data_IF_075028690100
#
_entry.id   IF_075028690100
#
_cell.length_a   1.000
_cell.length_b   1.000
_cell.length_c   1.000
_cell.angle_alpha   90.00
_cell.angle_beta   90.00
_cell.angle_gamma   90.00
#
_symmetry.space_group_name_H-M   'P 1'
#
loop_
_entity.id
_entity.type
_entity.pdbx_description
1 polymer ?
#
# COMPACT_ATOMS: atom_id res chain seq x y z
N UNK A 1 -4.88 34.38 -6.95
CA UNK A 1 -5.06 33.57 -7.79
C UNK A 1 -5.64 31.97 -7.67
N UNK A 2 -6.74 31.41 -7.71
CA UNK A 2 -6.88 30.01 -7.24
C UNK A 2 -6.95 29.18 -8.10
N UNK A 3 -5.67 27.98 -7.88
CA UNK A 3 -5.65 26.95 -8.93
C UNK A 3 -6.67 26.51 -9.12
N UNK A 4 -7.22 25.83 -9.98
CA UNK A 4 -8.33 25.19 -10.54
C UNK A 4 -7.99 23.98 -10.17
N UNK A 5 -8.68 23.09 -8.85
CA UNK A 5 -8.74 21.74 -8.71
C UNK A 5 -9.73 21.47 -10.01
N UNK A 6 -9.15 20.84 -11.21
CA UNK A 6 -9.78 20.20 -12.19
C UNK A 6 -10.17 18.71 -12.42
N UNK A 7 -11.38 18.78 -11.78
CA UNK A 7 -11.95 17.14 -11.98
C UNK A 7 -10.72 16.39 -13.25
N UNK A 8 -10.13 15.47 -13.23
CA UNK A 8 -9.45 14.78 -14.09
C UNK A 8 -10.33 14.08 -14.96
N UNK A 9 -10.05 14.75 -16.13
CA UNK A 9 -10.85 14.05 -17.41
C UNK A 9 -11.43 12.11 -17.56
N UNK A 10 -12.45 12.40 -17.72
CA UNK A 10 -12.70 11.00 -18.21
C UNK A 10 -12.07 10.05 -18.73
N UNK A 11 -11.27 10.37 -19.89
CA UNK A 11 -9.76 9.83 -20.64
C UNK A 11 -8.95 9.39 -19.97
N UNK A 12 -8.30 10.74 -19.05
CA UNK A 12 -7.02 10.66 -17.96
C UNK A 12 -7.40 9.43 -16.52
N UNK A 13 -8.49 9.36 -16.15
CA UNK A 13 -9.31 8.65 -15.30
C UNK A 13 -8.87 6.84 -15.58
N UNK A 14 -10.26 6.99 -16.88
CA UNK A 14 -9.77 5.53 -17.76
C UNK A 14 -8.68 4.94 -18.00
N UNK A 15 -7.31 5.90 -18.57
CA UNK A 15 -6.25 5.40 -19.20
C UNK A 15 -5.28 5.18 -17.62
N UNK A 16 -5.66 5.92 -16.52
CA UNK A 16 -4.98 5.64 -15.04
C UNK A 16 -5.52 4.01 -14.63
N UNK A 17 -6.40 3.65 -14.68
CA UNK A 17 -6.88 2.54 -14.31
C UNK A 17 -6.89 1.06 -15.11
N UNK A 18 -7.05 1.52 -16.79
CA UNK A 18 -5.83 0.22 -17.23
C UNK A 18 -4.69 0.37 -17.03
N UNK A 19 -3.74 1.31 -16.95
CA UNK A 19 -2.52 1.50 -16.42
C UNK A 19 -1.83 1.11 -15.43
N UNK A 20 -2.96 1.23 -14.51
CA UNK A 20 -3.02 0.64 -13.11
C UNK A 20 -2.87 -0.82 -12.99
N UNK A 21 -4.33 -1.98 -14.14
CA UNK A 21 -4.26 -2.92 -14.03
C UNK A 21 -3.09 -3.28 -14.64
N UNK A 22 -2.60 -2.82 -15.57
CA UNK A 22 -1.25 -3.24 -16.25
C UNK A 22 0.24 -3.40 -15.50
N UNK A 23 0.37 -2.27 -14.47
CA UNK A 23 1.60 -2.54 -13.22
C UNK A 23 1.27 -3.11 -12.25
N UNK A 24 -0.55 -3.37 -11.70
CA UNK A 24 -0.30 -4.73 -10.86
C UNK A 24 0.20 -6.17 -11.68
N UNK A 25 0.17 -5.85 -12.56
CA UNK A 25 0.66 -7.79 -13.33
C UNK A 25 1.75 -7.81 -13.26
N UNK A 26 3.15 -6.38 -13.78
CA UNK A 26 3.92 -6.25 -14.90
C UNK A 26 5.52 -5.51 -13.78
N UNK A 27 4.86 -4.87 -12.69
CA UNK A 27 5.35 -3.61 -12.42
C UNK A 27 5.89 -2.28 -12.43
N UNK A 28 6.80 -1.33 -11.31
CA UNK A 28 6.62 -0.26 -11.83
C UNK A 28 8.20 -0.08 -12.55
N UNK A 29 8.76 -0.79 -12.07
CA UNK A 29 10.10 -0.73 -13.09
C UNK A 29 10.85 -0.51 -14.25
N UNK A 30 10.17 -1.59 -14.68
CA UNK A 30 10.11 -2.02 -16.06
C UNK A 30 9.36 -1.26 -16.95
N UNK A 31 8.76 -0.54 -16.43
CA UNK A 31 7.15 0.18 -16.82
C UNK A 31 7.88 1.23 -17.53
N UNK A 32 7.61 0.99 -19.51
CA UNK A 32 8.19 1.88 -20.17
C UNK A 32 6.89 2.08 -20.98
N UNK A 33 6.91 3.18 -21.46
CA UNK A 33 5.44 4.29 -22.14
C UNK A 33 5.20 3.54 -23.42
N UNK A 34 5.73 2.90 -23.93
CA UNK A 34 5.65 2.40 -25.41
C UNK A 34 4.83 0.83 -25.23
N UNK A 35 5.39 -0.13 -24.32
CA UNK A 35 4.40 -1.03 -24.12
C UNK A 35 2.94 -1.09 -23.35
N UNK A 36 3.19 -0.12 -22.21
CA UNK A 36 2.37 -0.14 -21.78
C UNK A 36 1.06 0.73 -22.55
N UNK A 37 1.41 1.56 -23.52
CA UNK A 37 0.13 2.41 -24.53
C UNK A 37 0.11 1.48 -25.37
N UNK A 38 0.58 0.99 -25.85
CA UNK A 38 0.11 -0.69 -26.53
C UNK A 38 -1.22 -1.53 -25.83
N UNK A 39 -0.76 -1.64 -24.74
CA UNK A 39 -1.52 -2.58 -24.09
C UNK A 39 -2.96 -2.08 -23.63
N UNK A 40 -2.72 -0.71 -23.34
CA UNK A 40 -4.11 -0.09 -22.82
C UNK A 40 -4.33 0.98 -23.68
N UNK A 41 -4.18 0.71 -25.48
CA UNK A 41 -4.72 1.08 -26.49
C UNK A 41 -4.81 2.33 -26.47
N UNK A 42 -3.42 3.30 -26.27
CA UNK A 42 -3.49 4.38 -26.31
C UNK A 42 -2.17 4.64 -27.10
N UNK A 43 -1.37 6.11 -26.84
CA UNK A 43 0.29 6.40 -27.22
C UNK A 43 1.05 7.09 -25.78
N UNK A 44 1.94 6.59 -26.36
CA UNK A 44 3.25 7.40 -25.36
C UNK A 44 2.92 8.80 -24.85
N UNK A 45 2.55 9.42 -26.41
CA UNK A 45 2.10 11.03 -26.25
C UNK A 45 0.95 11.33 -25.57
N UNK A 46 -0.37 10.51 -25.68
CA UNK A 46 -1.71 10.61 -24.99
C UNK A 46 -1.17 10.39 -23.56
N UNK A 47 -0.46 9.55 -22.74
CA UNK A 47 0.04 9.33 -21.62
C UNK A 47 1.13 10.87 -21.11
N UNK A 48 2.28 11.18 -22.08
CA UNK A 48 2.55 12.00 -21.30
C UNK A 48 1.77 13.53 -21.27
N UNK A 49 0.75 13.56 -22.14
CA UNK A 49 0.07 15.03 -22.51
C UNK A 49 -0.76 14.54 -21.32
N UNK A 50 -1.44 13.75 -20.45
CA UNK A 50 -2.14 13.66 -19.05
C UNK A 50 -1.73 13.79 -18.09
N UNK A 51 -0.80 13.16 -18.41
CA UNK A 51 0.11 13.04 -16.64
C UNK A 51 1.29 13.81 -16.57
N UNK A 52 1.75 14.91 -17.49
CA UNK A 52 2.50 15.33 -17.99
C UNK A 52 4.11 15.39 -18.25
N UNK A 53 4.31 13.92 -17.68
CA UNK A 53 5.79 12.72 -17.51
C UNK A 53 5.44 11.48 -17.42
N UNK A 54 6.51 10.74 -17.20
CA UNK A 54 6.43 9.80 -17.05
C UNK A 54 6.40 9.12 -15.52
N UNK A 55 7.23 10.31 -14.73
CA UNK A 55 7.21 10.56 -13.38
C UNK A 55 6.27 11.31 -12.70
N UNK A 56 4.85 11.75 -13.62
CA UNK A 56 3.66 12.17 -12.98
C UNK A 56 3.07 10.87 -13.23
N UNK A 57 3.20 10.36 -14.46
CA UNK A 57 2.08 8.62 -14.74
C UNK A 57 2.64 8.09 -13.11
N UNK A 58 3.49 8.05 -12.62
CA UNK A 58 4.08 6.87 -11.74
C UNK A 58 3.48 7.82 -10.31
N UNK A 59 3.89 8.81 -9.87
CA UNK A 59 2.93 9.37 -9.15
C UNK A 59 1.35 9.10 -8.99
N UNK A 60 0.81 9.69 -10.40
CA UNK A 60 -0.73 8.93 -10.25
C UNK A 60 -0.75 7.30 -10.11
N UNK A 61 0.24 6.63 -10.61
CA UNK A 61 -0.05 5.03 -9.81
C UNK A 61 0.14 4.93 -8.48
N UNK A 62 1.25 5.37 -8.38
CA UNK A 62 1.33 5.33 -6.81
C UNK A 62 -0.09 5.81 -5.40
N UNK A 63 -0.73 7.21 -6.05
CA UNK A 63 -1.45 7.67 -5.31
C UNK A 63 -2.92 6.88 -5.79
N UNK A 64 -3.29 6.23 -6.72
CA UNK A 64 -4.33 5.05 -6.88
C UNK A 64 -3.98 3.85 -6.25
N UNK A 65 -2.68 3.43 -5.86
CA UNK A 65 -1.94 2.16 -5.53
C UNK A 65 -2.60 2.24 -3.92
N UNK A 66 -1.87 3.55 -2.94
CA UNK A 66 -2.79 4.28 -2.09
C UNK A 66 -4.18 3.95 -1.87
N UNK A 67 -4.84 4.52 -2.39
CA UNK A 67 -6.20 4.46 -2.71
C UNK A 67 -6.71 3.04 -2.09
N UNK A 68 -6.30 1.84 -3.05
CA UNK A 68 -6.52 0.58 -2.81
C UNK A 68 -6.42 0.04 -1.13
N UNK A 69 -5.10 0.60 -0.56
CA UNK A 69 -4.46 0.60 0.62
C UNK A 69 -5.20 1.27 1.79
N UNK A 70 -5.82 2.32 1.42
CA UNK A 70 -6.69 3.41 2.50
C UNK A 70 -7.80 2.93 2.28
N UNK A 71 -8.33 1.99 1.64
CA UNK A 71 -10.04 1.66 1.53
C UNK A 71 -9.95 0.36 2.40
N UNK A 72 -8.73 -0.29 2.83
CA UNK A 72 -8.85 -1.66 3.37
C UNK A 72 -8.60 -0.83 4.82
N UNK A 73 -7.89 -0.60 5.32
CA UNK A 73 -7.26 0.31 6.29
C UNK A 73 -9.04 1.17 6.85
N UNK A 74 -9.37 1.95 6.00
CA UNK A 74 -10.55 2.43 6.50
C UNK A 74 -11.99 1.08 7.00
N UNK A 75 -11.96 0.36 5.93
CA UNK A 75 -12.85 -1.03 6.14
C UNK A 75 -12.04 -1.85 7.54
N UNK A 76 -11.34 -1.95 7.68
CA UNK A 76 -10.92 -2.78 9.18
C UNK A 76 -10.87 -1.56 10.39
N UNK A 77 -10.49 -0.80 10.00
CA UNK A 77 -10.87 0.27 10.99
C UNK A 77 -12.75 0.96 11.22
N UNK A 78 -13.03 0.63 10.63
CA UNK A 78 -14.59 0.44 10.31
C UNK A 78 -15.90 -0.72 10.56
N UNK A 79 -15.54 -1.61 11.08
CA UNK A 79 -16.78 -2.72 11.38
C UNK A 79 -16.74 -2.53 12.54
N UNK A 80 -17.82 -2.11 12.70
CA UNK A 80 -18.87 -1.62 14.36
C UNK A 80 -18.87 -2.31 15.26
N UNK A 81 -17.91 -3.37 15.65
CA UNK A 81 -17.51 -4.40 16.65
C UNK A 81 -15.99 -3.74 17.33
N UNK A 82 -15.62 -2.71 16.49
CA UNK A 82 -14.24 -2.75 16.68
C UNK A 82 -13.29 -4.08 16.99
N UNK A 83 -12.13 -3.70 16.24
CA UNK A 83 -11.20 -5.23 17.35
C UNK A 83 -11.09 -5.10 18.30
N UNK A 84 -11.24 -6.08 19.04
CA UNK A 84 -11.15 -6.25 20.64
C UNK A 84 -9.23 -6.66 20.98
N UNK A 85 -8.63 -4.96 20.59
CA UNK A 85 -7.54 -5.21 21.19
C UNK A 85 -6.60 -5.06 19.81
N UNK A 86 -5.53 -4.65 19.87
CA UNK A 86 -4.64 -4.23 18.92
C UNK A 86 -4.43 -6.01 18.06
N UNK A 87 -4.33 -6.84 18.51
CA UNK A 87 -3.87 -8.28 17.96
C UNK A 87 -5.22 -8.48 17.21
N UNK A 88 -6.54 -7.89 17.24
CA UNK A 88 -7.81 -8.44 16.17
C UNK A 88 -7.27 -7.56 14.86
N UNK A 89 -6.92 -6.50 15.25
CA UNK A 89 -6.91 -5.34 13.94
C UNK A 89 -5.52 -6.03 13.36
N UNK A 90 -4.30 -6.28 13.93
CA UNK A 90 -3.78 -6.91 12.94
C UNK A 90 -3.55 -7.95 12.68
N UNK A 91 -4.82 -9.35 12.69
CA UNK A 91 -5.12 -10.38 12.41
C UNK A 91 -5.93 -9.94 11.30
N UNK A 92 -6.57 -8.67 11.25
CA UNK A 92 -7.90 -8.60 10.00
C UNK A 92 -6.57 -7.97 8.86
N UNK A 93 -5.41 -7.32 9.30
CA UNK A 93 -5.06 -7.29 8.62
C UNK A 93 -3.53 -8.46 7.87
N UNK A 94 -3.17 -9.00 8.69
CA UNK A 94 -2.72 -10.46 8.00
C UNK A 94 -3.62 -10.64 7.39
N UNK A 95 -5.14 -11.11 7.44
CA UNK A 95 -5.83 -11.47 6.10
C UNK A 95 -6.08 -11.55 4.89
N UNK A 96 -6.00 -9.90 4.68
CA UNK A 96 -5.82 -9.21 3.48
C UNK A 96 -4.25 -9.16 2.93
N UNK A 97 -3.41 -9.35 3.63
CA UNK A 97 -1.71 -9.40 3.46
C UNK A 97 -1.47 -10.46 2.79
N UNK A 98 -2.00 -11.31 3.34
CA UNK A 98 -2.11 -13.19 3.20
C UNK A 98 -2.83 -13.24 1.98
N UNK A 99 -3.89 -12.92 1.77
CA UNK A 99 -4.70 -12.85 0.18
C UNK A 99 -3.96 -12.92 -1.00
N UNK A 100 -4.09 -14.23 -1.80
CA UNK A 100 -3.64 -14.33 -3.21
C UNK A 100 -3.94 -12.83 -3.71
N UNK A 101 -5.36 -12.92 -3.98
CA UNK A 101 -6.06 -11.82 -4.86
C UNK A 101 -5.25 -10.27 -4.72
N UNK A 102 -4.67 -10.43 -3.95
CA UNK A 102 -3.69 -9.36 -3.48
C UNK A 102 -2.37 -9.24 -3.75
N UNK A 103 -1.40 -10.24 -4.34
CA UNK A 103 -0.07 -10.56 -4.53
C UNK A 103 0.20 -9.26 -5.62
N UNK A 104 -0.53 -8.99 -6.47
CA UNK A 104 0.07 -7.86 -7.56
C UNK A 104 0.01 -6.85 -6.89
N UNK A 105 -1.29 -6.10 -5.98
CA UNK A 105 -0.55 -4.67 -5.03
C UNK A 105 0.38 -4.87 -4.18
N UNK A 106 0.86 -5.91 -3.37
CA UNK A 106 1.72 -5.85 -2.38
C UNK A 106 2.79 -5.88 -3.00
N UNK A 107 3.28 -6.60 -4.30
CA UNK A 107 4.39 -6.32 -4.99
C UNK A 107 4.93 -5.17 -5.27
N UNK A 108 4.14 -4.05 -5.45
CA UNK A 108 4.25 -2.71 -5.87
C UNK A 108 4.06 -2.45 -5.21
N UNK A 109 3.72 -2.75 -4.02
CA UNK A 109 4.38 -1.94 -2.47
C UNK A 109 5.11 -1.95 -2.21
N UNK A 110 6.04 -3.29 -2.14
CA UNK A 110 7.53 -3.52 -1.70
C UNK A 110 7.95 -2.64 -2.78
N UNK A 111 7.81 -3.00 -3.75
CA UNK A 111 8.83 -2.21 -5.08
C UNK A 111 8.89 -0.81 -5.00
N UNK A 112 7.62 0.19 -4.91
CA UNK A 112 7.58 1.12 -4.11
C UNK A 112 8.17 1.95 -2.80
N UNK A 113 7.72 0.61 -2.14
CA UNK A 113 8.55 1.36 -0.36
C UNK A 113 10.07 0.88 -0.96
N UNK A 114 10.95 0.04 -1.59
CA UNK A 114 12.41 0.10 -1.61
C UNK A 114 12.40 1.19 -2.20
N UNK A 115 12.23 1.37 -3.52
CA UNK A 115 12.54 2.89 -4.31
C UNK A 115 12.26 3.97 -3.77
N UNK A 116 11.11 4.65 -2.65
CA UNK A 116 11.43 5.64 -1.67
C UNK A 116 12.11 5.76 -1.20
N UNK A 117 12.91 4.86 -0.84
CA UNK A 117 14.05 4.95 0.34
C UNK A 117 15.35 5.49 -0.51
N UNK A 118 15.37 4.38 -2.05
CA UNK A 118 16.48 4.89 -2.72
C UNK A 118 16.69 6.47 -3.62
N UNK A 119 15.55 6.33 -3.82
CA UNK A 119 15.31 7.65 -4.71
C UNK A 119 14.44 8.56 -3.66
N UNK A 120 14.71 9.44 -2.71
CA UNK A 120 13.99 10.52 -1.92
C UNK A 120 13.31 11.42 -2.48
N UNK A 121 13.97 11.96 -3.47
CA UNK A 121 13.60 13.05 -4.23
C UNK A 121 12.69 12.77 -5.43
N UNK A 122 12.37 11.49 -6.05
CA UNK A 122 11.54 10.80 -7.23
C UNK A 122 10.08 10.96 -7.32
N UNK A 123 9.47 10.23 -8.47
CA UNK A 123 8.14 10.11 -7.90
C UNK A 123 7.69 9.29 -6.71
N UNK A 124 8.24 8.46 -6.41
CA UNK A 124 8.31 7.37 -5.02
C UNK A 124 8.39 8.20 -3.61
N UNK A 125 9.21 9.63 -3.69
CA UNK A 125 9.49 10.53 -2.40
C UNK A 125 8.22 10.33 -1.73
N UNK A 126 8.44 10.06 -0.35
CA UNK A 126 7.46 10.10 1.02
C UNK A 126 6.79 8.19 1.08
N UNK A 127 6.75 7.64 0.08
CA UNK A 127 5.93 6.44 0.02
C UNK A 127 6.09 5.61 1.28
N UNK A 128 7.44 5.50 1.35
CA UNK A 128 7.61 4.26 2.30
C UNK A 128 6.95 4.70 4.14
N UNK A 129 7.15 6.32 3.99
CA UNK A 129 6.97 7.31 5.18
C UNK A 129 5.64 7.27 5.25
N UNK A 130 4.71 7.45 4.35
CA UNK A 130 3.44 7.90 4.70
C UNK A 130 2.44 6.48 4.95
N UNK A 131 3.21 5.08 4.44
CA UNK A 131 2.45 3.93 4.46
C UNK A 131 2.84 3.76 6.01
N UNK A 132 4.26 4.02 6.69
CA UNK A 132 4.67 3.61 8.23
C UNK A 132 3.34 4.31 8.39
N UNK A 133 3.17 5.57 8.37
CA UNK A 133 1.84 6.25 9.61
C UNK A 133 0.66 5.89 9.59
N UNK A 134 0.52 5.31 8.05
CA UNK A 134 -0.83 5.24 7.87
C UNK A 134 -1.46 4.00 8.65
N UNK A 135 -0.13 2.85 8.55
CA UNK A 135 -0.58 1.82 9.56
C UNK A 135 -0.13 1.53 11.01
N UNK A 136 0.53 2.84 11.34
CA UNK A 136 0.79 2.81 12.73
C UNK A 136 -0.81 3.47 13.04
N UNK A 137 -1.10 4.13 12.00
CA UNK A 137 -2.70 5.24 12.83
C UNK A 137 -3.46 3.87 12.82
N UNK A 138 -3.74 2.58 11.95
CA UNK A 138 -4.52 1.91 11.94
C UNK A 138 -4.48 1.04 13.34
N UNK A 139 -2.95 0.41 13.64
CA UNK A 139 -2.57 -0.41 14.81
C UNK A 139 -3.24 0.45 16.13
N UNK A 140 -2.73 1.83 16.28
CA UNK A 140 -3.30 2.50 16.91
C UNK A 140 -4.60 2.56 17.65
N UNK A 141 -5.92 2.38 16.43
CA UNK A 141 -6.93 2.21 16.50
C UNK A 141 -7.62 1.15 17.48
N UNK A 142 -6.80 -0.11 17.58
CA UNK A 142 -7.38 -1.15 18.32
C UNK A 142 -6.13 -1.15 19.42
N UNK A 143 -5.64 0.08 20.22
CA UNK A 143 -5.06 -0.08 21.04
C UNK A 143 -6.16 1.31 22.45
N UNK A 144 -6.00 0.88 23.38
CA UNK A 144 -7.28 1.88 24.69
C UNK A 144 -6.27 3.09 24.49
N UNK A 145 -6.92 4.11 24.37
CA UNK A 145 -6.85 5.69 24.66
C UNK A 145 -5.99 6.45 25.42
N UNK A 146 -5.53 5.70 26.88
CA UNK A 146 -4.97 5.54 27.71
C UNK A 146 -3.55 5.21 27.70
N UNK A 147 -3.27 4.35 26.90
CA UNK A 147 -2.31 3.50 26.35
C UNK A 147 -1.74 3.97 24.91
N UNK A 148 -2.40 4.15 23.81
CA UNK A 148 -2.05 4.29 22.60
C UNK A 148 -0.94 5.54 22.72
N UNK A 149 -1.17 6.89 23.48
CA UNK A 149 0.16 7.94 23.22
C UNK A 149 1.19 7.48 24.30
N UNK A 150 1.19 6.61 24.71
CA UNK A 150 2.49 5.96 25.86
C UNK A 150 3.66 5.82 24.47
N UNK A 151 4.91 5.69 25.26
CA UNK A 151 5.86 5.18 24.36
C UNK A 151 5.98 3.65 24.54
N UNK A 152 5.42 3.15 25.65
CA UNK A 152 4.72 1.49 25.49
C UNK A 152 3.95 1.17 24.51
N UNK A 153 2.91 2.07 24.07
CA UNK A 153 1.63 2.19 23.17
C UNK A 153 2.76 1.68 21.75
N UNK A 154 3.85 3.24 21.35
CA UNK A 154 4.17 3.12 20.48
C UNK A 154 5.04 2.14 19.91
N UNK A 155 5.44 0.96 20.77
CA UNK A 155 6.79 0.47 21.00
C UNK A 155 6.11 -0.73 20.40
N UNK A 156 4.49 -1.32 21.28
CA UNK A 156 3.82 -2.61 20.65
C UNK A 156 2.95 -2.61 19.38
N UNK A 157 2.72 -1.24 19.02
CA UNK A 157 2.19 -1.29 17.33
C UNK A 157 3.69 -1.38 16.35
N UNK A 158 4.56 -1.10 16.80
CA UNK A 158 5.54 -0.57 15.74
C UNK A 158 6.27 -2.07 15.97
N UNK A 159 6.61 -2.95 16.87
CA UNK A 159 7.02 -4.08 17.11
C UNK A 159 5.46 -5.35 16.17
N UNK A 160 4.11 -4.99 16.50
CA UNK A 160 3.24 -5.58 15.18
C UNK A 160 3.24 -5.37 14.05
N UNK A 161 3.72 -4.44 13.60
CA UNK A 161 3.93 -3.43 12.05
C UNK A 161 5.58 -4.48 11.76
N UNK A 162 6.69 -4.16 11.94
CA UNK A 162 7.66 -4.80 11.83
C UNK A 162 7.04 -6.29 11.45
N UNK A 163 6.73 -7.08 12.89
CA UNK A 163 6.75 -8.43 12.49
C UNK A 163 5.54 -9.04 10.58
N UNK A 164 4.58 -8.16 10.61
CA UNK A 164 3.11 -7.91 9.92
C UNK A 164 4.10 -7.77 8.20
N UNK A 165 4.94 -6.68 8.42
CA UNK A 165 6.03 -6.66 7.13
C UNK A 165 7.15 -7.63 7.32
N UNK A 166 7.74 -7.83 7.73
CA UNK A 166 8.40 -9.25 8.00
C UNK A 166 8.17 -10.62 7.19
N UNK A 167 6.78 -10.55 7.51
CA UNK A 167 6.37 -11.87 7.52
C UNK A 167 5.77 -11.88 5.52
N UNK A 168 4.83 -10.77 5.17
CA UNK A 168 5.08 -10.15 3.94
C UNK A 168 5.89 -10.59 2.84
N UNK A 169 7.05 -10.13 3.49
CA UNK A 169 8.29 -10.00 2.45
C UNK A 169 8.23 -11.39 2.13
N UNK A 170 8.82 -12.33 3.56
CA UNK A 170 8.85 -13.58 3.31
C UNK A 170 7.69 -13.75 2.28
N UNK A 171 6.36 -13.83 2.77
CA UNK A 171 5.25 -14.21 2.00
C UNK A 171 5.59 -14.08 0.54
N UNK A 172 6.13 -13.32 -0.13
CA UNK A 172 6.29 -12.76 -1.60
C UNK A 172 7.22 -13.47 -1.99
N UNK A 173 8.25 -13.73 -1.13
CA UNK A 173 9.65 -14.13 -1.62
C UNK A 173 9.22 -15.89 -1.92
N UNK A 174 8.77 -16.42 -0.69
CA UNK A 174 8.30 -17.61 -0.93
C UNK A 174 6.60 -18.55 -1.40
N UNK A 175 5.80 -17.81 -1.08
CA UNK A 175 4.33 -17.76 -1.49
C UNK A 175 3.90 -18.99 -0.14
N UNK A 176 4.88 -18.85 0.72
CA UNK A 176 4.26 -19.78 2.21
C UNK A 176 3.44 -19.26 3.02
N UNK A 177 2.17 -19.18 2.38
CA UNK A 177 0.94 -18.83 3.50
C UNK A 177 1.20 -19.30 4.67
N UNK A 178 0.86 -20.89 4.70
CA UNK A 178 0.86 -21.32 6.07
C UNK A 178 1.83 -21.28 7.16
N UNK A 179 3.17 -21.03 6.82
CA UNK A 179 4.57 -20.71 7.44
C UNK A 179 4.26 -19.16 8.36
N UNK A 180 4.12 -18.39 7.23
CA UNK A 180 3.90 -17.21 7.23
C UNK A 180 3.31 -16.74 8.45
N UNK A 181 1.69 -16.95 8.15
CA UNK A 181 0.58 -17.18 9.19
C UNK A 181 0.57 -17.85 10.09
N UNK A 182 1.47 -18.68 10.68
CA UNK A 182 1.95 -19.36 12.11
C UNK A 182 2.73 -18.19 12.69
N UNK A 183 3.59 -17.74 11.80
CA UNK A 183 4.50 -17.07 12.73
C UNK A 183 3.66 -15.93 12.92
N UNK A 184 3.08 -14.86 12.48
CA UNK A 184 2.24 -13.87 12.64
C UNK A 184 1.33 -14.03 14.04
N UNK A 185 0.62 -15.18 13.92
CA UNK A 185 -0.10 -15.68 14.74
C UNK A 185 0.74 -15.92 16.16
N UNK A 186 1.62 -16.09 16.18
CA UNK A 186 2.72 -16.43 17.24
C UNK A 186 3.02 -15.61 17.74
N UNK A 187 3.68 -14.60 17.38
CA UNK A 187 3.90 -13.42 17.59
C UNK A 187 2.67 -12.23 18.23
N UNK A 188 1.48 -12.39 17.88
CA UNK A 188 0.53 -11.42 18.13
C UNK A 188 -0.11 -12.37 19.63
N UNK A 189 -0.04 -13.70 19.74
CA UNK A 189 -0.12 -14.19 20.60
C UNK A 189 0.56 -14.01 22.51
N UNK A 190 1.93 -13.27 22.07
CA UNK A 190 2.90 -12.96 23.10
C UNK A 190 2.77 -11.56 23.09
N UNK A 191 2.24 -10.68 22.21
CA UNK A 191 2.14 -9.38 22.26
C UNK A 191 0.86 -8.93 23.17
N UNK A 192 0.26 -9.79 23.62
CA UNK A 192 -1.19 -8.98 24.52
C UNK A 192 -1.13 -9.70 25.97
#
# INVERSE_FOLDING_TARGET
>A
MTGSETNPSPRRQELLEAAYAYALRSGLTELSLRPLAEEIQSSPRVLLYLFGSKDGLIRALLARARADELAVIREIAGSQDGPEGLQSVARELWRWLSDAAHRGLLTLWVESYARSLTDPDGPWAGFARDTVGDWLALLASGQPAEFRDTEAGLAQRTLVLAALRGALLDLLATGDTARTTAAVHLQLAQAG
#
